data_IF_137964008993
#
_entry.id   IF_137964008993
#
_cell.length_a   1.000
_cell.length_b   1.000
_cell.length_c   1.000
_cell.angle_alpha   90.00
_cell.angle_beta   90.00
_cell.angle_gamma   90.00
#
_symmetry.space_group_name_H-M   'P 1'
#
loop_
_entity.id
_entity.type
_entity.pdbx_description
1 polymer ?
#
# COMPACT_ATOMS: atom_id res chain seq x y z
N UNK A 1 14.41 13.28 -13.00
CA UNK A 1 14.58 14.17 -13.99
C UNK A 1 14.69 15.54 -14.04
N UNK A 2 15.31 16.95 -15.28
CA UNK A 2 15.11 17.86 -15.14
C UNK A 2 13.50 18.18 -15.63
N UNK A 3 12.15 18.78 -14.16
CA UNK A 3 11.18 19.02 -14.52
C UNK A 3 10.74 19.36 -13.47
N UNK A 4 9.39 20.45 -12.97
CA UNK A 4 8.72 20.74 -12.04
C UNK A 4 8.76 19.82 -11.08
N UNK A 5 8.85 19.57 -9.52
CA UNK A 5 8.44 19.22 -8.20
C UNK A 5 7.02 19.08 -8.56
N UNK A 6 6.42 17.75 -7.64
CA UNK A 6 4.77 18.10 -7.41
C UNK A 6 4.30 18.89 -6.64
N UNK A 7 5.07 19.52 -5.91
CA UNK A 7 4.64 20.27 -4.86
C UNK A 7 5.21 21.62 -5.49
N UNK A 8 5.29 21.85 -6.90
CA UNK A 8 5.52 22.74 -7.50
C UNK A 8 4.46 23.66 -8.19
N UNK A 9 3.77 22.21 -8.73
CA UNK A 9 2.37 22.50 -9.63
C UNK A 9 1.35 22.05 -8.70
N UNK A 10 0.03 22.56 -9.21
CA UNK A 10 -1.30 21.99 -8.76
C UNK A 10 -1.05 20.05 -9.06
N UNK A 11 -2.38 19.47 -7.55
CA UNK A 11 -2.19 18.46 -8.04
C UNK A 11 -2.74 17.78 -9.25
N UNK A 12 -3.59 18.23 -9.93
CA UNK A 12 -4.00 17.52 -11.54
C UNK A 12 -2.60 17.57 -12.75
N UNK A 13 -1.71 18.58 -12.32
CA UNK A 13 -0.67 18.13 -13.30
C UNK A 13 0.57 17.26 -12.46
N UNK A 14 0.74 17.64 -10.89
CA UNK A 14 1.23 16.29 -10.43
C UNK A 14 0.79 15.05 -10.43
N UNK A 15 -0.11 14.67 -11.23
CA UNK A 15 -0.89 13.23 -11.00
C UNK A 15 -0.41 12.80 -12.64
N UNK A 16 -0.85 13.69 -13.63
CA UNK A 16 0.07 14.16 -14.98
C UNK A 16 1.53 13.80 -15.16
N UNK A 17 2.06 14.26 -14.31
CA UNK A 17 4.07 14.11 -14.67
C UNK A 17 3.89 12.47 -13.53
N UNK A 18 3.15 11.89 -12.81
CA UNK A 18 3.72 10.90 -12.09
C UNK A 18 3.19 9.86 -12.88
N UNK A 19 2.27 9.50 -13.60
CA UNK A 19 1.83 8.57 -14.70
C UNK A 19 3.01 8.54 -15.97
N UNK A 20 3.14 10.04 -16.35
CA UNK A 20 4.43 10.09 -17.33
C UNK A 20 5.59 9.25 -16.94
N UNK A 21 5.91 9.84 -15.60
CA UNK A 21 6.99 8.77 -14.88
C UNK A 21 7.19 7.83 -14.67
N UNK A 22 6.00 6.97 -14.60
CA UNK A 22 6.01 5.61 -13.99
C UNK A 22 6.20 4.76 -15.06
N UNK A 23 5.36 5.58 -16.44
CA UNK A 23 5.92 4.99 -18.17
C UNK A 23 7.21 4.41 -18.66
N UNK A 24 7.82 5.39 -17.85
CA UNK A 24 9.30 5.78 -18.62
C UNK A 24 10.30 4.83 -17.51
N UNK A 25 10.06 4.81 -15.96
CA UNK A 25 10.85 4.30 -15.08
C UNK A 25 10.15 3.04 -14.40
N UNK A 26 9.44 2.47 -14.73
CA UNK A 26 8.90 1.10 -14.57
C UNK A 26 8.49 0.07 -15.37
N UNK A 27 8.75 -0.90 -14.80
CA UNK A 27 8.30 -2.67 -15.80
C UNK A 27 7.25 -2.38 -16.88
N UNK A 28 6.75 -3.27 -17.63
CA UNK A 28 5.70 -3.11 -18.30
C UNK A 28 5.16 -4.29 -17.19
N UNK A 29 3.06 -3.97 -17.26
CA UNK A 29 2.24 -4.72 -16.82
C UNK A 29 2.54 -6.53 -16.77
N UNK A 30 3.14 -6.88 -18.22
CA UNK A 30 3.19 -8.07 -18.93
C UNK A 30 1.74 -8.71 -18.74
N UNK A 31 1.56 -10.02 -19.48
CA UNK A 31 0.57 -10.82 -19.43
C UNK A 31 0.17 -11.40 -17.90
N UNK A 32 -1.58 -11.39 -18.22
CA UNK A 32 -2.32 -12.24 -16.69
C UNK A 32 -3.45 -12.52 -17.64
N UNK A 33 -4.03 -13.46 -17.13
CA UNK A 33 -5.19 -14.43 -17.46
C UNK A 33 -6.16 -13.30 -17.52
N UNK A 34 -5.91 -12.62 -16.21
CA UNK A 34 -7.22 -11.77 -15.97
C UNK A 34 -6.84 -10.00 -14.99
N UNK A 35 -7.07 -9.28 -16.09
CA UNK A 35 -7.22 -7.63 -15.54
C UNK A 35 -8.55 -7.37 -15.58
N UNK A 36 -9.25 -6.98 -14.76
CA UNK A 36 -10.75 -6.81 -15.10
C UNK A 36 -11.23 -5.47 -13.49
N UNK A 37 -11.71 -4.48 -14.29
CA UNK A 37 -11.97 -3.59 -13.76
C UNK A 37 -13.22 -3.51 -12.75
N UNK A 38 -13.33 -3.56 -11.71
CA UNK A 38 -14.91 -4.02 -10.66
C UNK A 38 -15.06 -2.15 -9.51
N UNK A 39 -15.99 -2.31 -9.24
CA UNK A 39 -16.75 -1.10 -8.56
C UNK A 39 -17.34 -1.61 -7.15
N UNK A 40 -16.76 -1.23 -6.00
CA UNK A 40 -17.84 -1.66 -4.54
C UNK A 40 -18.63 -0.45 -4.55
N UNK A 41 -19.50 -0.60 -3.61
CA UNK A 41 -20.10 0.69 -3.22
C UNK A 41 -19.27 0.71 -1.16
N UNK A 42 -18.98 2.28 -1.88
CA UNK A 42 -18.27 3.05 -0.66
C UNK A 42 -19.58 4.18 -0.04
N UNK A 43 -19.03 4.63 1.39
CA UNK A 43 -19.38 5.49 1.95
C UNK A 43 -20.16 7.09 1.07
N UNK A 44 -19.77 7.22 0.36
CA UNK A 44 -20.27 8.10 -0.91
C UNK A 44 -20.10 8.34 -2.20
N UNK A 45 -20.09 6.74 -2.56
CA UNK A 45 -20.52 6.48 -3.88
C UNK A 45 -19.63 5.08 -4.36
N UNK A 46 -19.53 4.50 -5.65
CA UNK A 46 -18.77 3.72 -6.06
C UNK A 46 -17.59 3.90 -6.04
N UNK A 47 -16.90 3.01 -5.16
CA UNK A 47 -14.95 2.62 -5.58
C UNK A 47 -14.66 2.29 -6.14
N UNK A 48 -13.80 2.20 -7.30
CA UNK A 48 -13.19 1.74 -8.52
C UNK A 48 -12.37 0.95 -7.92
N UNK A 49 -12.33 -0.29 -8.66
CA UNK A 49 -11.48 -1.47 -8.24
C UNK A 49 -10.85 -2.14 -9.46
N UNK A 50 -9.83 -2.84 -9.17
CA UNK A 50 -9.16 -3.22 -10.69
C UNK A 50 -8.62 -5.09 -9.75
N UNK A 51 -8.64 -6.00 -10.40
CA UNK A 51 -8.73 -7.28 -10.17
C UNK A 51 -7.59 -7.51 -11.11
N UNK A 52 -6.17 -8.38 -10.72
CA UNK A 52 -5.13 -8.77 -11.45
C UNK A 52 -4.80 -10.51 -11.15
N UNK A 53 -5.28 -11.13 -11.55
CA UNK A 53 -5.14 -12.81 -11.60
C UNK A 53 -3.97 -13.58 -12.33
N UNK A 54 -3.10 -14.09 -11.64
CA UNK A 54 -2.23 -15.04 -12.90
C UNK A 54 -3.08 -16.00 -13.43
N UNK A 55 -4.25 -17.04 -13.33
CA UNK A 55 -5.01 -17.68 -13.29
C UNK A 55 -6.32 -17.13 -13.68
N UNK A 56 -6.63 -18.11 -15.02
CA UNK A 56 -7.81 -17.72 -15.59
C UNK A 56 -9.20 -17.84 -14.46
N UNK A 57 -9.35 -19.31 -13.69
CA UNK A 57 -10.26 -19.82 -12.93
C UNK A 57 -9.53 -20.25 -11.53
N UNK A 58 -9.97 -19.78 -10.70
CA UNK A 58 -9.73 -19.79 -9.32
C UNK A 58 -10.71 -20.82 -8.38
N UNK A 59 -10.41 -21.49 -7.29
CA UNK A 59 -10.77 -22.18 -6.47
C UNK A 59 -10.59 -21.57 -4.96
N UNK A 60 -12.08 -21.20 -4.07
CA UNK A 60 -11.72 -20.20 -3.04
C UNK A 60 -10.10 -20.01 -2.57
N UNK A 61 -9.89 -18.81 -1.84
CA UNK A 61 -8.72 -18.42 -1.17
C UNK A 61 -8.38 -17.69 -0.78
N UNK A 62 -7.02 -16.84 -0.35
CA UNK A 62 -7.16 -15.85 -0.37
C UNK A 62 -7.01 -14.03 -0.79
N UNK A 63 -7.06 -13.32 -0.49
CA UNK A 63 -6.76 -12.34 -1.99
C UNK A 63 -5.85 -11.05 -1.27
N UNK A 64 -5.23 -10.67 -2.06
CA UNK A 64 -4.36 -9.10 -1.49
C UNK A 64 -5.30 -7.85 -2.16
N UNK A 65 -5.56 -7.17 -1.05
CA UNK A 65 -5.95 -6.01 -0.87
C UNK A 65 -4.93 -4.68 -1.15
N UNK A 66 -4.77 -4.02 -2.38
CA UNK A 66 -3.76 -3.20 -2.49
C UNK A 66 -4.29 -1.99 -2.49
N UNK A 67 -3.52 -0.97 -1.66
CA UNK A 67 -3.90 0.38 -1.76
C UNK A 67 -2.75 1.09 -2.22
N UNK A 68 -2.55 2.10 -3.51
CA UNK A 68 -1.65 2.50 -3.56
C UNK A 68 -0.69 3.75 -2.67
N UNK A 69 0.44 3.95 -3.14
CA UNK A 69 1.19 5.11 -2.50
C UNK A 69 0.61 6.75 -3.33
N UNK A 70 1.04 7.62 -2.94
CA UNK A 70 1.15 8.99 -3.21
C UNK A 70 0.70 10.17 -2.99
N UNK A 71 0.93 9.95 -1.34
CA UNK A 71 1.03 10.84 -0.42
C UNK A 71 -0.51 11.50 0.20
N UNK A 72 -1.82 10.21 -0.34
CA UNK A 72 -3.50 10.24 -0.58
C UNK A 72 -3.41 11.73 -1.34
N UNK A 73 -2.70 11.93 -2.04
CA UNK A 73 -3.25 13.20 -3.76
C UNK A 73 -2.82 12.72 -5.09
N UNK A 74 -1.65 11.63 -4.84
CA UNK A 74 -1.29 11.05 -6.37
C UNK A 74 -1.24 9.55 -6.39
N UNK A 75 -1.12 9.30 -7.23
CA UNK A 75 -1.32 7.70 -7.97
C UNK A 75 -2.60 7.70 -8.30
N UNK A 76 -3.10 6.19 -8.73
CA UNK A 76 -4.34 5.21 -9.08
C UNK A 76 -3.87 4.02 -9.84
N UNK A 77 -4.85 3.45 -9.96
CA UNK A 77 -5.10 2.00 -10.63
C UNK A 77 -4.06 1.90 -11.59
N UNK A 78 -3.99 2.80 -12.16
CA UNK A 78 -2.77 2.62 -13.60
C UNK A 78 -1.64 2.92 -13.16
N UNK A 79 -1.21 4.06 -12.78
CA UNK A 79 0.38 3.98 -11.85
C UNK A 79 0.57 2.80 -11.05
N UNK A 80 0.17 1.96 -10.78
CA UNK A 80 0.28 1.07 -10.06
C UNK A 80 0.18 -0.28 -10.43
N UNK A 81 -0.67 -0.77 -11.74
CA UNK A 81 -0.69 -1.64 -12.89
C UNK A 81 0.25 -2.87 -12.16
N UNK A 82 1.68 -2.41 -12.93
CA UNK A 82 2.47 -2.73 -13.18
C UNK A 82 3.09 -4.05 -11.98
N UNK A 83 3.19 -3.00 -10.78
CA UNK A 83 3.22 -3.71 -9.39
C UNK A 83 2.10 -5.06 -8.75
N UNK A 84 0.83 -3.97 -9.23
CA UNK A 84 -0.30 -5.15 -8.90
C UNK A 84 -0.07 -6.66 -9.48
N UNK A 85 0.40 -6.37 -11.42
CA UNK A 85 0.49 -7.20 -11.72
C UNK A 85 1.59 -8.56 -11.60
N UNK A 86 2.56 -8.03 -11.36
CA UNK A 86 3.52 -8.35 -10.58
C UNK A 86 3.68 -9.46 -9.81
N UNK A 87 3.36 -8.78 -8.30
CA UNK A 87 2.74 -9.18 -6.99
C UNK A 87 1.81 -10.40 -7.36
N UNK A 88 0.76 -10.16 -8.37
CA UNK A 88 -0.39 -11.31 -8.61
C UNK A 88 0.85 -12.92 -9.34
N UNK A 89 1.37 -12.50 -10.11
CA UNK A 89 2.15 -13.67 -10.86
C UNK A 89 3.36 -14.14 -9.25
N UNK A 90 3.94 -13.08 -8.98
CA UNK A 90 5.23 -13.57 -7.96
C UNK A 90 4.28 -14.57 -6.80
N UNK A 91 2.95 -14.16 -6.12
CA UNK A 91 2.26 -14.83 -5.01
C UNK A 91 1.37 -15.49 -5.79
N UNK A 92 1.31 -15.91 -6.71
CA UNK A 92 0.30 -16.82 -7.11
C UNK A 92 -1.32 -16.52 -6.69
N UNK A 93 -1.63 -15.13 -6.05
CA UNK A 93 -2.69 -14.46 -5.51
C UNK A 93 -3.61 -13.68 -6.64
N UNK A 94 -4.83 -13.59 -6.85
CA UNK A 94 -5.75 -12.51 -6.97
C UNK A 94 -5.45 -11.04 -5.82
N UNK A 95 -4.84 -10.45 -6.99
CA UNK A 95 -4.50 -8.57 -6.47
C UNK A 95 -5.89 -7.81 -6.76
N UNK A 96 -6.38 -7.21 -5.48
CA UNK A 96 -7.28 -6.07 -5.75
C UNK A 96 -7.22 -4.84 -5.44
N UNK A 97 -6.90 -3.94 -6.03
CA UNK A 97 -6.53 -2.36 -6.11
C UNK A 97 -7.44 -1.51 -5.81
N UNK A 98 -7.31 -0.55 -4.94
CA UNK A 98 -8.38 -0.05 -4.45
C UNK A 98 -8.32 1.58 -5.18
N UNK A 99 -8.94 2.17 -5.98
CA UNK A 99 -9.35 3.08 -6.47
C UNK A 99 -9.59 4.03 -5.50
N UNK A 100 -9.25 4.39 -4.70
CA UNK A 100 -9.79 5.07 -3.06
C UNK A 100 -9.45 6.80 -3.89
N UNK A 101 -10.84 7.83 -3.39
CA UNK A 101 -10.36 9.59 -3.46
C UNK A 101 -9.47 9.85 -2.41
N UNK A 102 -8.96 11.07 -3.72
CA UNK A 102 -7.80 11.65 -3.27
C UNK A 102 -8.47 13.34 -2.95
N UNK A 103 -7.03 13.45 -2.13
CA UNK A 103 -7.04 14.94 -1.62
C UNK A 103 -6.44 15.91 -2.87
N UNK A 104 -6.85 16.87 -2.73
CA UNK A 104 -7.46 18.23 -2.29
C UNK A 104 -8.95 17.98 -2.39
N UNK A 105 -9.22 17.15 -3.81
CA UNK A 105 -11.01 17.23 -4.01
C UNK A 105 -11.45 15.97 -2.86
N UNK A 106 -11.41 15.68 -2.03
CA UNK A 106 -11.58 14.71 -1.29
C UNK A 106 -10.65 14.49 -0.40
N UNK A 107 -10.76 15.74 0.50
CA UNK A 107 -9.18 15.49 2.24
C UNK A 107 -9.80 14.75 2.95
N UNK A 108 -9.19 13.94 4.13
CA UNK A 108 -9.26 13.15 5.03
C UNK A 108 -10.87 13.56 5.95
N UNK A 109 -11.55 12.71 5.79
CA UNK A 109 -10.63 11.22 5.95
C UNK A 109 -11.44 10.42 4.72
N UNK A 110 -11.75 10.60 3.36
CA UNK A 110 -12.55 10.07 2.31
C UNK A 110 -11.81 8.95 1.84
N UNK A 111 -10.17 9.04 2.07
CA UNK A 111 -9.66 8.02 1.17
C UNK A 111 -9.27 6.88 2.20
N UNK A 112 -9.03 7.16 3.54
CA UNK A 112 -8.82 5.46 4.28
C UNK A 112 -10.41 4.97 4.43
N UNK A 113 -12.12 5.98 4.26
CA UNK A 113 -12.58 5.39 4.63
C UNK A 113 -13.26 4.37 3.50
N UNK A 114 -12.61 4.70 2.14
CA UNK A 114 -12.87 4.13 0.79
C UNK A 114 -12.16 2.83 1.18
N UNK A 115 -10.72 2.79 1.53
CA UNK A 115 -9.90 2.30 1.88
C UNK A 115 -10.60 0.88 2.58
N UNK A 116 -11.33 1.10 3.84
CA UNK A 116 -12.10 0.39 4.87
C UNK A 116 -13.46 -0.77 4.49
N UNK A 117 -13.96 0.37 3.77
CA UNK A 117 -15.19 -0.39 2.56
C UNK A 117 -14.91 -0.73 1.89
N UNK A 118 -14.17 -0.60 0.72
CA UNK A 118 -13.52 -1.73 -0.07
C UNK A 118 -12.81 -3.19 0.52
N UNK A 119 -12.08 -3.29 1.53
CA UNK A 119 -11.92 -4.45 2.14
C UNK A 119 -12.88 -4.78 2.91
N UNK A 120 -14.15 -4.56 3.56
CA UNK A 120 -15.21 -5.19 3.71
C UNK A 120 -16.02 -5.52 2.63
N UNK A 121 -16.15 -4.98 1.54
CA UNK A 121 -17.29 -5.69 0.39
C UNK A 121 -15.98 -6.54 -0.31
N UNK A 122 -14.82 -6.63 -0.32
CA UNK A 122 -14.14 -8.00 -0.73
C UNK A 122 -13.98 -9.27 0.17
N UNK A 123 -14.22 -8.71 1.22
CA UNK A 123 -14.52 -9.86 2.27
C UNK A 123 -15.44 -10.79 2.33
N UNK A 124 -16.87 -9.95 1.99
CA UNK A 124 -18.21 -10.18 1.17
C UNK A 124 -18.05 -10.96 0.27
N UNK A 125 -17.06 -11.50 -0.83
CA UNK A 125 -17.15 -12.47 -2.01
C UNK A 125 -18.37 -11.44 -2.59
N UNK A 126 -18.80 -10.67 -2.72
CA UNK A 126 -20.17 -10.24 -3.82
C UNK A 126 -19.63 -10.87 -4.90
N UNK A 127 -20.70 -11.27 -5.43
CA UNK A 127 -21.44 -11.83 -7.12
C UNK A 127 -19.76 -11.46 -7.95
N UNK A 128 -20.27 -9.92 -7.91
CA UNK A 128 -19.47 -9.05 -9.09
C UNK A 128 -18.11 -9.35 -8.78
N UNK A 129 -17.09 -9.90 -7.88
CA UNK A 129 -16.32 -9.87 -7.66
C UNK A 129 -16.14 -11.64 -8.62
N UNK A 130 -16.62 -12.26 -8.42
CA UNK A 130 -16.29 -13.96 -9.50
C UNK A 130 -15.66 -14.57 -8.42
N UNK A 131 -14.61 -14.69 -6.98
CA UNK A 131 -13.98 -14.98 -6.24
C UNK A 131 -14.50 -15.32 -5.19
N UNK A 132 -14.42 -16.70 -4.74
CA UNK A 132 -14.95 -16.69 -3.18
C UNK A 132 -13.54 -16.88 -2.52
N UNK A 133 -13.86 -15.51 -1.29
CA UNK A 133 -12.59 -15.24 -0.69
C UNK A 133 -12.43 -15.93 1.07
N UNK A 134 -11.52 -16.40 1.24
CA UNK A 134 -11.33 -16.84 2.43
C UNK A 134 -10.35 -16.36 3.78
N UNK A 135 -9.51 -15.37 3.11
CA UNK A 135 -8.85 -14.34 4.04
C UNK A 135 -8.74 -13.13 3.24
N UNK A 136 -7.85 -11.96 3.55
CA UNK A 136 -7.42 -10.61 2.95
C UNK A 136 -5.97 -10.92 3.52
N UNK A 137 -5.07 -10.26 2.72
CA UNK A 137 -3.70 -10.12 2.71
C UNK A 137 -3.40 -8.31 2.18
N UNK A 138 -3.44 -7.59 3.41
CA UNK A 138 -3.27 -5.99 3.47
C UNK A 138 -2.32 -5.32 2.75
N UNK A 139 -2.09 -4.69 1.82
CA UNK A 139 -0.45 -4.63 0.86
C UNK A 139 -0.96 -2.91 0.78
N UNK A 140 -0.15 -2.21 0.64
CA UNK A 140 -0.31 -0.99 0.02
C UNK A 140 1.56 -0.35 0.47
N UNK A 141 1.26 0.58 -0.21
CA UNK A 141 3.24 1.41 -0.65
C UNK A 141 3.04 2.97 0.46
N UNK A 142 3.95 3.47 1.03
CA UNK A 142 3.43 4.89 1.29
C UNK A 142 2.65 5.14 1.81
N UNK A 143 1.72 6.14 1.47
CA UNK A 143 0.60 6.08 1.88
C UNK A 143 -0.78 5.01 2.32
N UNK A 144 -0.43 4.09 1.11
CA UNK A 144 -0.94 3.15 1.16
C UNK A 144 -0.47 2.14 1.87
N UNK A 145 0.31 1.85 2.31
CA UNK A 145 1.01 1.23 3.40
C UNK A 145 0.44 1.95 4.75
N UNK A 146 0.28 2.96 4.58
CA UNK A 146 -0.60 3.64 5.99
C UNK A 146 -1.66 2.85 6.22
N UNK A 147 -2.94 3.22 5.15
CA UNK A 147 -3.80 2.48 4.76
C UNK A 147 -3.92 0.78 5.13
N UNK A 148 -3.16 -0.17 4.49
CA UNK A 148 -2.47 -1.73 4.68
C UNK A 148 -2.67 -2.11 6.23
N UNK A 149 -2.05 -0.84 7.22
CA UNK A 149 -2.06 -0.98 9.02
C UNK A 149 -3.46 -0.50 9.23
N UNK A 150 -4.14 0.66 8.69
CA UNK A 150 -5.09 0.86 8.80
C UNK A 150 -6.48 0.23 9.28
N UNK A 151 -6.68 -0.39 7.70
CA UNK A 151 -7.58 -1.34 7.48
C UNK A 151 -7.09 -2.72 8.09
N UNK A 152 -5.87 -2.96 8.41
CA UNK A 152 -5.37 -4.50 9.43
C UNK A 152 -6.15 -4.10 10.66
N UNK A 153 -6.18 -2.58 11.84
CA UNK A 153 -6.68 -2.17 12.53
C UNK A 153 -8.23 -2.13 12.92
N UNK A 154 -8.84 -1.16 11.40
CA UNK A 154 -10.29 -1.55 11.34
C UNK A 154 -11.01 -3.21 11.28
N UNK A 155 -10.26 -3.74 10.90
CA UNK A 155 -10.88 -5.00 10.80
C UNK A 155 -10.48 -6.12 11.81
N UNK A 156 -9.59 -6.05 12.33
CA UNK A 156 -9.23 -6.20 14.08
C UNK A 156 -10.46 -6.27 14.83
N UNK A 157 -10.63 -4.30 14.81
CA UNK A 157 -10.98 -4.35 15.91
C UNK A 157 -12.97 -4.34 15.61
N UNK A 158 -13.00 -4.11 14.28
CA UNK A 158 -14.85 -4.91 13.92
C UNK A 158 -14.30 -5.62 12.87
N UNK A 159 -14.35 -6.84 13.09
CA UNK A 159 -14.11 -8.33 11.98
C UNK A 159 -15.25 -8.10 10.75
N UNK A 160 -14.59 -8.66 9.73
CA UNK A 160 -15.77 -8.23 8.54
C UNK A 160 -15.85 -9.84 8.50
N UNK A 161 -16.45 -10.32 7.05
CA UNK A 161 -16.87 -11.50 6.96
C UNK A 161 -15.40 -12.69 6.87
N UNK A 162 -14.59 -12.31 6.41
CA UNK A 162 -12.99 -13.32 6.80
C UNK A 162 -12.04 -12.52 7.00
N UNK A 163 -11.08 -12.81 7.84
CA UNK A 163 -10.01 -12.30 8.76
C UNK A 163 -9.15 -11.76 7.85
N UNK A 164 -7.90 -11.13 8.65
CA UNK A 164 -7.18 -10.22 7.75
C UNK A 164 -5.57 -11.43 7.90
N UNK A 165 -5.28 -12.46 7.29
CA UNK A 165 -4.38 -13.28 7.30
C UNK A 165 -2.90 -12.82 7.46
N UNK A 166 -2.54 -11.87 6.50
CA UNK A 166 -1.06 -11.26 6.83
C UNK A 166 -1.38 -9.79 6.14
N UNK A 167 -0.35 -8.50 6.47
CA UNK A 167 -0.38 -7.77 6.34
C UNK A 167 1.21 -7.34 5.57
N UNK A 168 1.27 -6.62 4.53
CA UNK A 168 2.67 -6.32 3.75
C UNK A 168 2.49 -4.41 3.43
N UNK A 169 3.13 -3.18 4.78
CA UNK A 169 2.95 -2.39 4.63
C UNK A 169 4.58 -1.95 4.16
N UNK A 170 4.59 -1.42 2.50
CA UNK A 170 5.58 -1.28 2.14
C UNK A 170 6.36 0.21 2.36
N UNK A 171 7.41 0.65 2.72
CA UNK A 171 7.94 1.83 3.58
C UNK A 171 7.00 2.88 4.02
N UNK A 172 5.87 2.12 4.48
CA UNK A 172 4.77 2.60 4.86
C UNK A 172 4.83 4.17 5.87
N UNK A 173 4.27 4.78 5.78
CA UNK A 173 3.56 6.53 6.63
C UNK A 173 3.19 5.75 8.20
N UNK A 174 3.80 5.22 8.83
CA UNK A 174 3.28 4.56 10.20
C UNK A 174 2.76 5.38 11.01
N UNK A 175 3.80 6.53 11.27
CA UNK A 175 3.59 7.74 12.41
C UNK A 175 3.78 8.74 12.15
N UNK A 176 3.11 9.62 11.15
CA UNK A 176 3.73 10.82 10.24
C UNK A 176 3.36 11.98 11.20
N UNK A 177 2.78 11.74 12.34
CA UNK A 177 2.63 13.32 13.25
C UNK A 177 4.11 13.22 14.31
N UNK A 178 4.92 11.95 14.00
CA UNK A 178 6.42 11.72 14.94
C UNK A 178 7.84 12.06 14.05
N UNK A 179 8.27 13.05 14.48
CA UNK A 179 9.44 13.38 13.84
C UNK A 179 10.79 11.86 14.15
N UNK A 180 11.29 12.09 12.92
CA UNK A 180 12.61 10.54 12.95
C UNK A 180 13.99 11.23 12.44
N UNK A 181 15.08 10.58 12.90
CA UNK A 181 16.17 11.24 12.14
C UNK A 181 16.47 10.91 10.78
N UNK A 182 15.82 9.63 10.11
CA UNK A 182 15.66 9.81 8.72
C UNK A 182 14.86 10.62 8.14
N UNK A 183 14.40 11.50 8.86
CA UNK A 183 13.52 12.36 7.78
C UNK A 183 14.26 13.70 7.39
N UNK A 184 15.63 14.02 8.34
CA UNK A 184 16.42 15.03 8.21
C UNK A 184 17.90 14.06 7.45
N UNK A 185 17.87 13.29 7.78
CA UNK A 185 19.55 12.27 6.88
C UNK A 185 18.83 12.62 5.12
N UNK A 186 17.45 12.53 5.05
CA UNK A 186 17.20 11.95 3.61
C UNK A 186 15.85 12.87 2.96
N UNK A 187 15.79 13.51 3.54
CA UNK A 187 14.52 15.07 3.33
C UNK A 187 14.83 15.27 1.99
N UNK A 188 15.88 15.35 1.48
CA UNK A 188 16.71 15.76 -0.21
C UNK A 188 17.29 15.05 -0.77
N UNK A 189 17.02 14.70 -1.84
CA UNK A 189 17.97 14.37 -2.83
C UNK A 189 17.31 13.14 -2.84
N UNK A 190 16.51 12.43 -2.41
CA UNK A 190 16.22 10.76 -2.64
C UNK A 190 14.59 10.79 -3.20
N UNK A 191 14.15 11.66 -4.27
CA UNK A 191 13.31 11.84 -4.35
C UNK A 191 11.92 12.12 -3.57
N UNK A 192 11.55 11.54 -2.90
CA UNK A 192 10.72 12.50 -1.62
C UNK A 192 11.13 13.05 -0.60
N UNK A 193 10.72 14.43 -0.97
CA UNK A 193 11.58 15.80 0.36
C UNK A 193 10.56 16.04 1.07
N UNK A 194 11.18 17.00 2.34
CA UNK A 194 10.45 17.57 2.93
C UNK A 194 9.27 18.45 2.00
N UNK A 195 9.28 19.34 1.15
CA UNK A 195 8.65 20.03 0.49
C UNK A 195 7.58 19.32 -0.19
N UNK A 196 7.70 17.85 0.09
CA UNK A 196 6.44 17.03 -1.13
C UNK A 196 5.62 16.83 -0.29
N UNK A 197 6.35 16.25 0.97
CA UNK A 197 5.87 15.73 1.94
C UNK A 197 4.63 16.58 2.74
N UNK A 198 5.22 18.06 3.36
CA UNK A 198 4.42 19.44 3.61
C UNK A 198 3.13 19.38 2.65
N UNK A 199 3.46 19.50 1.42
CA UNK A 199 2.59 19.69 0.57
C UNK A 199 1.37 18.70 0.29
N UNK A 200 1.95 17.68 0.79
CA UNK A 200 0.88 16.26 0.74
C UNK A 200 -0.06 16.85 2.08
N UNK A 201 0.61 16.72 3.36
CA UNK A 201 0.11 17.16 4.41
C UNK A 201 -1.25 18.40 4.42
N UNK A 202 -0.61 19.72 3.84
CA UNK A 202 -1.71 20.68 3.15
C UNK A 202 -2.36 20.01 2.05
N UNK A 203 -2.73 19.68 1.30
CA UNK A 203 -4.08 18.73 0.73
C UNK A 203 -4.20 17.83 1.17
N UNK A 204 -4.04 16.96 1.79
CA UNK A 204 -5.10 15.71 2.70
C UNK A 204 -5.83 16.38 3.74
N UNK A 205 -4.82 17.48 4.70
CA UNK A 205 -5.41 18.19 6.07
C UNK A 205 -6.11 16.87 6.84
N UNK A 206 -4.94 16.09 7.44
CA UNK A 206 -5.19 15.12 8.50
C UNK A 206 -5.63 15.51 9.74
N UNK A 207 -6.04 15.21 10.56
CA UNK A 207 -6.52 15.05 11.66
C UNK A 207 -5.19 14.35 12.41
N UNK A 208 -3.77 14.91 13.00
CA UNK A 208 -3.02 14.04 13.79
C UNK A 208 -2.77 13.37 14.75
N UNK A 209 -4.27 13.54 15.28
CA UNK A 209 -4.28 12.54 16.69
C UNK A 209 -5.43 11.53 16.07
N UNK A 210 -6.10 11.60 15.05
CA UNK A 210 -6.77 10.59 14.61
C UNK A 210 -5.59 8.63 14.53
N UNK A 211 -5.89 8.25 15.07
CA UNK A 211 -5.23 6.63 14.55
C UNK A 211 -5.30 6.40 12.77
N UNK A 212 -6.05 6.42 12.44
CA UNK A 212 -6.21 6.47 10.97
C UNK A 212 -5.40 6.94 9.97
N UNK A 213 -4.77 8.52 10.97
CA UNK A 213 -3.72 8.99 10.05
C UNK A 213 -2.31 8.04 10.50
N UNK A 214 -2.09 8.26 12.01
CA UNK A 214 -0.96 7.62 12.95
C UNK A 214 -1.07 6.42 13.23
N UNK A 215 -1.51 5.38 12.83
CA UNK A 215 -1.82 3.83 13.07
C UNK A 215 -0.96 3.62 14.70
N UNK A 216 0.55 3.92 14.42
CA UNK A 216 1.38 3.51 15.40
C UNK A 216 0.48 4.00 17.24
N UNK A 217 -0.46 4.79 17.15
CA UNK A 217 -1.08 5.73 18.36
C UNK A 217 -2.02 4.63 19.18
N UNK A 218 -2.38 3.44 18.58
CA UNK A 218 -2.97 2.63 18.56
C UNK A 218 -2.21 1.78 18.74
N UNK A 219 -2.78 0.45 19.65
CA UNK A 219 -1.85 -0.91 20.22
C UNK A 219 -1.97 -1.68 18.87
N UNK A 220 -0.81 -2.13 18.95
CA UNK A 220 -0.54 -3.40 17.87
C UNK A 220 -1.19 -4.74 18.16
N UNK A 221 -1.39 -5.19 19.59
CA UNK A 221 -1.93 -6.10 19.88
C UNK A 221 -3.19 -7.05 19.38
N UNK A 222 -2.99 -8.30 18.75
CA UNK A 222 -3.78 -8.83 17.79
C UNK A 222 -3.55 -8.65 16.61
N UNK A 223 -3.02 -7.75 15.63
CA UNK A 223 -2.46 -7.76 14.42
C UNK A 223 -1.83 -8.71 13.65
N UNK A 224 -2.19 -9.01 12.74
CA UNK A 224 -1.90 -10.14 11.37
C UNK A 224 -0.18 -9.88 11.60
N UNK A 225 0.01 -11.67 10.86
CA UNK A 225 1.57 -11.81 10.68
C UNK A 225 1.86 -10.52 9.85
N UNK A 226 3.05 -9.90 10.05
CA UNK A 226 3.07 -8.73 9.08
C UNK A 226 4.74 -8.76 8.49
N UNK A 227 4.68 -8.18 7.28
CA UNK A 227 6.20 -7.87 6.37
C UNK A 227 6.34 -6.49 6.59
N UNK A 228 7.04 -5.88 7.38
CA UNK A 228 7.36 -4.11 7.15
C UNK A 228 8.68 -4.26 6.03
N UNK A 229 8.33 -3.64 5.06
CA UNK A 229 9.76 -3.52 4.19
C UNK A 229 9.78 -1.54 4.24
N UNK A 230 11.47 -1.49 4.02
CA UNK A 230 11.64 -0.29 4.22
C UNK A 230 12.57 -0.09 3.02
N UNK A 231 12.87 1.26 2.25
CA UNK A 231 13.40 2.20 1.81
C UNK A 231 14.97 2.28 2.67
N UNK A 232 16.11 1.77 2.26
CA UNK A 232 17.37 2.37 2.89
C UNK A 232 17.81 3.91 2.88
N UNK A 233 17.25 4.81 1.86
CA UNK A 233 17.59 6.15 1.56
C UNK A 233 16.14 7.36 1.55
N UNK A 234 15.36 6.92 2.63
CA UNK A 234 13.94 7.38 2.49
C UNK A 234 13.55 8.38 4.31
N UNK A 235 13.04 9.47 3.71
CA UNK A 235 12.84 10.19 4.91
C UNK A 235 11.81 9.13 6.19
N UNK A 236 10.96 8.72 5.55
CA UNK A 236 9.92 8.02 6.60
C UNK A 236 10.68 6.29 6.81
N UNK A 237 12.07 6.06 6.19
CA UNK A 237 12.46 5.08 6.89
C UNK A 237 11.85 4.58 8.12
N UNK A 238 12.52 5.17 9.29
CA UNK A 238 12.80 5.12 10.47
C UNK A 238 10.98 5.07 11.10
N UNK A 239 9.83 5.90 10.84
CA UNK A 239 8.49 5.14 10.71
C UNK A 239 8.68 3.35 10.59
N UNK A 240 8.93 2.87 9.20
CA UNK A 240 8.75 1.74 9.00
C UNK A 240 9.49 0.89 10.35
N UNK A 241 10.72 0.77 10.35
CA UNK A 241 11.33 0.71 11.64
C UNK A 241 10.61 0.60 12.95
N UNK A 242 10.22 1.69 13.31
CA UNK A 242 9.55 1.95 14.22
C UNK A 242 8.41 1.00 14.58
N UNK A 243 7.84 1.02 13.59
CA UNK A 243 6.24 0.12 13.16
C UNK A 243 6.74 -1.22 13.26
N UNK A 244 7.54 -1.88 13.01
CA UNK A 244 8.04 -3.07 12.86
C UNK A 244 8.18 -3.87 14.54
N UNK A 245 9.13 -2.50 14.78
CA UNK A 245 9.94 -2.97 16.22
C UNK A 245 8.40 -2.82 17.53
N UNK A 246 6.87 -1.81 17.27
CA UNK A 246 6.42 -1.76 17.92
C UNK A 246 4.79 -3.26 17.61
N UNK A 247 5.39 -3.54 16.86
CA UNK A 247 4.33 -4.98 16.18
C UNK A 247 5.16 -6.23 17.10
N UNK A 248 6.65 -6.56 16.93
CA UNK A 248 7.47 -7.30 17.73
C UNK A 248 6.86 -7.38 19.10
N UNK A 249 7.03 -5.59 20.12
CA UNK A 249 6.76 -5.81 21.49
C UNK A 249 4.95 -6.24 21.69
N UNK A 250 4.20 -5.86 20.47
CA UNK A 250 3.09 -6.20 20.64
C UNK A 250 3.04 -7.72 20.32
N UNK A 251 4.10 -9.00 20.19
CA UNK A 251 3.78 -10.59 20.32
C UNK A 251 3.31 -10.61 18.27
N UNK A 252 3.09 -9.79 18.17
CA UNK A 252 3.25 -9.70 16.23
C UNK A 252 3.99 -10.65 15.24
N UNK A 253 3.93 -12.28 14.83
CA UNK A 253 4.71 -12.56 14.24
C UNK A 253 5.30 -11.45 13.28
N UNK A 254 6.83 -10.89 13.22
CA UNK A 254 6.75 -10.11 12.31
C UNK A 254 8.39 -10.33 11.87
N UNK A 255 7.96 -10.08 10.27
CA UNK A 255 9.34 -10.08 9.48
C UNK A 255 9.71 -8.46 9.02
N UNK A 256 10.94 -7.88 9.25
CA UNK A 256 11.63 -6.35 8.78
C UNK A 256 12.77 -6.74 7.83
N UNK A 257 12.31 -6.30 6.88
CA UNK A 257 13.19 -6.15 5.48
C UNK A 257 13.54 -4.66 5.08
N UNK A 258 14.71 -4.11 5.02
CA UNK A 258 15.32 -2.82 4.25
C UNK A 258 15.61 -3.52 3.14
N UNK A 259 15.33 -2.54 2.14
CA UNK A 259 16.01 -2.25 0.52
C UNK A 259 16.73 -1.19 1.08
N UNK A 260 18.13 -1.65 1.31
CA UNK A 260 19.30 -0.73 1.78
C UNK A 260 19.68 0.66 0.42
N UNK A 261 19.92 -0.12 -0.31
CA UNK A 261 20.00 0.68 -1.72
C UNK A 261 19.04 1.37 -2.34
N UNK A 262 17.83 1.38 -2.18
CA UNK A 262 16.94 1.99 -2.55
C UNK A 262 16.01 3.05 -1.97
N UNK A 263 15.12 3.36 -2.96
CA UNK A 263 14.98 5.21 -2.22
C UNK A 263 13.08 4.71 -2.32
N UNK A 264 12.59 5.97 -1.74
CA UNK A 264 11.08 5.60 -1.47
C UNK A 264 10.39 5.81 -2.35
N UNK A 265 9.24 4.90 -3.28
CA UNK A 265 8.97 4.43 -4.47
C UNK A 265 9.77 3.66 -5.08
N UNK A 266 10.15 2.83 -4.68
CA UNK A 266 10.93 1.83 -5.34
C UNK A 266 10.14 0.86 -6.52
N UNK A 267 9.27 0.17 -5.83
CA UNK A 267 8.58 -0.95 -6.39
C UNK A 267 8.04 -0.54 -7.59
N UNK A 268 8.02 1.09 -7.90
CA UNK A 268 7.69 1.56 -9.14
C UNK A 268 8.66 2.19 -10.28
N UNK A 269 9.77 1.85 -9.73
CA UNK A 269 11.26 1.99 -10.91
C UNK A 269 11.89 1.34 -10.77
N UNK A 270 11.28 -0.06 -11.03
CA UNK A 270 12.19 -1.20 -11.45
C UNK A 270 13.04 -1.86 -13.03
N UNK A 271 12.41 -0.70 -13.84
CA UNK A 271 13.37 -0.09 -14.75
C UNK A 271 14.38 0.97 -14.64
N UNK A 272 13.90 1.90 -13.94
CA UNK A 272 15.17 2.77 -13.71
C UNK A 272 16.48 2.53 -12.53
N UNK A 273 15.74 1.18 -11.64
CA UNK A 273 15.91 0.94 -10.29
C UNK A 273 16.36 -0.73 -10.27
N UNK A 274 17.25 -1.57 -11.41
CA UNK A 274 17.27 -2.77 -11.36
C UNK A 274 16.74 -3.44 -9.98
N UNK A 275 17.94 -2.97 -8.91
CA UNK A 275 17.69 -4.06 -7.90
C UNK A 275 16.12 -3.72 -7.22
N UNK A 276 15.13 -3.07 -7.30
CA UNK A 276 13.96 -2.81 -6.97
C UNK A 276 13.37 -4.23 -7.14
N UNK A 277 13.67 -4.77 -8.68
CA UNK A 277 13.34 -6.40 -8.68
C UNK A 277 13.39 -7.38 -8.06
N UNK A 278 14.39 -7.48 -7.53
CA UNK A 278 14.73 -8.38 -6.62
C UNK A 278 14.68 -8.35 -5.12
N UNK A 279 14.60 -7.12 -4.73
CA UNK A 279 13.78 -6.83 -3.56
C UNK A 279 12.52 -7.39 -3.65
N UNK A 280 11.93 -6.88 -4.49
CA UNK A 280 10.07 -7.08 -4.45
C UNK A 280 9.82 -8.96 -4.46
N UNK A 281 10.75 -9.67 -5.34
CA UNK A 281 10.88 -10.74 -5.48
C UNK A 281 10.98 -11.52 -3.66
N UNK A 282 12.12 -11.14 -3.29
CA UNK A 282 12.46 -11.70 -2.21
C UNK A 282 11.57 -11.23 -0.50
N UNK A 283 10.83 -10.14 -1.16
CA UNK A 283 9.68 -9.87 -0.22
C UNK A 283 8.49 -10.72 -0.52
N UNK A 284 8.10 -11.29 -1.68
CA UNK A 284 7.06 -12.44 -1.91
C UNK A 284 7.30 -13.76 -1.45
N UNK A 285 8.16 -14.25 -1.75
CA UNK A 285 9.02 -14.99 -1.43
C UNK A 285 8.60 -15.16 0.62
N UNK A 286 8.92 -14.00 1.46
CA UNK A 286 8.81 -14.04 2.94
C UNK A 286 7.34 -14.12 3.24
N UNK A 287 6.50 -13.19 2.13
CA UNK A 287 5.32 -13.04 2.41
C UNK A 287 4.48 -14.79 2.35
N UNK A 288 4.94 -15.11 0.56
CA UNK A 288 4.35 -16.89 1.02
C UNK A 288 4.45 -17.10 2.09
N UNK A 289 5.80 -17.47 3.24
CA UNK A 289 5.94 -18.79 3.72
C UNK A 289 4.98 -17.83 5.40
N UNK A 290 4.75 -16.69 5.24
CA UNK A 290 3.58 -16.10 6.69
C UNK A 290 2.77 -16.18 6.64
N UNK A 291 1.70 -16.20 4.96
CA UNK A 291 0.35 -17.15 3.93
C UNK A 291 0.37 -18.48 4.72
N UNK A 292 1.30 -19.60 4.35
CA UNK A 292 1.64 -20.86 4.56
C UNK A 292 1.49 -21.02 5.80
N UNK A 293 1.82 -20.43 6.90
CA UNK A 293 1.82 -21.01 8.42
C UNK A 293 0.64 -20.73 8.74
N UNK A 294 0.05 -19.91 8.50
CA UNK A 294 -1.43 -19.21 8.84
C UNK A 294 -2.51 -20.46 8.54
N UNK A 295 -2.14 -20.84 6.69
CA UNK A 295 -3.26 -22.11 6.35
C UNK A 295 -2.93 -23.24 6.61
N UNK A 296 -2.06 -23.67 7.39
CA UNK A 296 -1.57 -24.86 8.07
C UNK A 296 -1.88 -25.33 9.23
N UNK A 297 -2.52 -24.09 9.85
CA UNK A 297 -3.00 -24.34 11.60
C UNK A 297 -3.80 -24.03 11.59
#
# INVERSE_FOLDING_TARGET
>A
MPGPRSHEVGPAEARILMHKSRQVADAPVGDLATIRGLSARGPAGEIPLRLYDARAERGPGPVVLFMHGGGFVLGDLDTHDPFCAEIARLLDLPVIAVGYRLAPEHPWPAGVEDAIAAARWVAGSPDALGLAVTSLVTCGDSAGGNFAIVVSLALRDEPAAVPVLAQWPIYPAANPAKGYPSFQDFGEGYLLTHDAMRWFDDCYAPDPKDWRYSPMVKSQIGMPPTLVVTAGLDPIRDQGRAYAAACVEAGVPTVFREARGNIHGFINLRKAIPSSQADIEGCTEILKLLIAERTSA
#
